data_IF_084325650120
#
_entry.id   IF_084325650120
#
_cell.length_a   1.000
_cell.length_b   1.000
_cell.length_c   1.000
_cell.angle_alpha   90.00
_cell.angle_beta   90.00
_cell.angle_gamma   90.00
#
_symmetry.space_group_name_H-M   'P 1'
#
loop_
_entity.id
_entity.type
_entity.pdbx_description
1 polymer ?
#
# COMPACT_ATOMS: atom_id res chain seq x y z
N UNK A 1 8.88 -13.34 7.63
CA UNK A 1 7.61 -13.47 7.30
C UNK A 1 7.07 -12.82 6.38
N UNK A 2 7.06 -13.62 4.75
CA UNK A 2 6.42 -12.90 3.80
C UNK A 2 4.93 -13.46 3.64
N UNK A 3 4.12 -12.39 3.32
CA UNK A 3 2.51 -12.71 3.24
C UNK A 3 2.31 -12.53 1.49
N UNK A 4 2.61 -14.03 1.33
CA UNK A 4 2.23 -14.14 -0.08
C UNK A 4 0.73 -13.91 -0.63
N UNK A 5 0.49 -12.83 -1.28
CA UNK A 5 -1.08 -12.04 -1.66
C UNK A 5 -1.10 -12.88 -2.83
N UNK A 6 -2.16 -14.07 -3.34
CA UNK A 6 -2.64 -13.97 -4.46
C UNK A 6 -4.03 -13.12 -4.53
N UNK A 7 -3.41 -12.03 -5.28
CA UNK A 7 -4.44 -11.18 -5.63
C UNK A 7 -4.87 -11.00 -6.80
N UNK A 8 -6.07 -11.38 -7.18
CA UNK A 8 -6.31 -11.37 -8.75
C UNK A 8 -6.38 -9.98 -9.32
N UNK A 9 -6.12 -9.70 -10.91
CA UNK A 9 -6.18 -8.37 -10.66
C UNK A 9 -6.72 -7.08 -10.37
N UNK A 10 -8.01 -7.74 -10.44
CA UNK A 10 -9.34 -6.57 -9.70
C UNK A 10 -9.01 -6.90 -7.99
N UNK A 11 -8.32 -7.51 -7.37
CA UNK A 11 -8.63 -7.00 -5.77
C UNK A 11 -6.89 -6.86 -6.16
N UNK A 12 -5.66 -6.64 -6.87
CA UNK A 12 -4.68 -6.12 -7.10
C UNK A 12 -5.38 -4.16 -7.28
N UNK A 13 -5.69 -4.18 -8.13
CA UNK A 13 -6.44 -2.88 -8.18
C UNK A 13 -7.22 -1.74 -7.74
N UNK A 14 -8.15 -2.39 -6.61
CA UNK A 14 -9.06 -1.97 -5.64
C UNK A 14 -7.65 -1.91 -4.43
N UNK A 15 -6.96 -3.07 -3.85
CA UNK A 15 -5.56 -2.44 -3.07
C UNK A 15 -4.93 -1.21 -3.90
N UNK A 16 -4.38 -1.30 -5.03
CA UNK A 16 -3.73 -0.03 -5.16
C UNK A 16 -4.59 1.11 -5.34
N UNK A 17 -5.60 1.40 -5.60
CA UNK A 17 -6.72 2.45 -5.61
C UNK A 17 -6.59 2.91 -4.14
N UNK A 18 -7.06 1.66 -2.96
CA UNK A 18 -7.16 1.63 -1.46
C UNK A 18 -5.77 2.71 -0.76
N UNK A 19 -4.80 2.30 -1.27
CA UNK A 19 -3.38 2.80 -1.11
C UNK A 19 -3.32 3.99 -1.56
N UNK A 20 -3.39 4.64 -2.55
CA UNK A 20 -3.59 5.76 -3.39
C UNK A 20 -4.75 7.20 -2.54
N UNK A 21 -5.72 6.26 -2.25
CA UNK A 21 -6.96 6.95 -1.80
C UNK A 21 -6.41 7.56 -0.35
N UNK A 22 -6.20 6.48 0.89
CA UNK A 22 -5.78 6.08 1.87
C UNK A 22 -4.81 6.93 2.40
N UNK A 23 -5.36 8.31 3.47
CA UNK A 23 -3.96 9.24 3.80
C UNK A 23 -3.77 8.39 5.34
N UNK A 24 -2.68 8.63 6.11
CA UNK A 24 -1.96 8.66 7.36
C UNK A 24 -2.37 9.71 8.18
N UNK A 25 -3.43 9.45 9.14
CA UNK A 25 -4.13 10.55 9.76
C UNK A 25 -3.85 9.52 11.54
N UNK A 26 -2.70 9.73 11.85
CA UNK A 26 -2.75 8.72 12.75
C UNK A 26 -2.25 9.69 14.05
N UNK A 27 -1.85 11.33 13.77
CA UNK A 27 -1.98 12.09 14.79
C UNK A 27 -0.34 12.02 15.38
N UNK A 28 0.37 11.62 14.51
CA UNK A 28 1.44 11.45 14.86
C UNK A 28 2.55 11.82 13.55
N UNK A 29 2.87 12.51 13.35
CA UNK A 29 3.77 12.71 12.22
C UNK A 29 4.99 11.84 11.55
N UNK A 30 5.68 11.32 12.75
CA UNK A 30 6.45 10.31 12.41
C UNK A 30 5.64 8.63 11.97
N UNK A 31 4.61 8.23 12.77
CA UNK A 31 4.20 7.22 11.89
C UNK A 31 3.36 7.56 10.76
N UNK A 32 2.98 8.52 10.33
CA UNK A 32 2.37 9.07 9.33
C UNK A 32 3.09 8.46 8.18
N UNK A 33 4.66 9.62 8.71
CA UNK A 33 5.25 9.33 7.46
C UNK A 33 6.18 8.19 7.04
N UNK A 34 6.07 7.44 8.27
CA UNK A 34 6.32 5.66 7.83
C UNK A 34 5.44 5.26 7.88
N UNK A 35 4.55 5.29 7.38
CA UNK A 35 3.04 4.48 6.82
C UNK A 35 2.73 4.93 5.34
N UNK A 36 3.23 6.48 5.13
CA UNK A 36 3.44 6.71 4.09
C UNK A 36 4.37 6.39 3.11
N UNK A 37 5.71 5.89 3.98
CA UNK A 37 6.55 5.58 2.57
C UNK A 37 6.44 3.72 2.53
N UNK A 38 6.02 3.44 4.06
CA UNK A 38 5.37 1.56 3.73
C UNK A 38 4.37 1.36 2.07
N UNK A 39 3.02 2.58 2.30
CA UNK A 39 1.95 2.77 1.30
C UNK A 39 3.11 2.68 -0.45
N UNK A 40 3.66 3.61 -0.06
CA UNK A 40 4.47 3.92 -1.53
C UNK A 40 5.08 2.79 -2.07
N UNK A 41 6.04 2.10 -1.29
CA UNK A 41 6.96 0.92 -1.30
C UNK A 41 5.55 -0.56 -1.49
N UNK A 42 4.72 -0.16 -1.01
CA UNK A 42 3.15 -1.59 -1.56
C UNK A 42 2.99 -1.08 -2.81
N UNK A 43 2.86 0.22 -3.33
CA UNK A 43 2.64 0.60 -4.38
C UNK A 43 3.59 0.08 -5.50
N UNK A 44 4.56 0.46 -5.52
CA UNK A 44 5.70 -0.07 -6.08
C UNK A 44 5.61 -1.62 -6.42
N UNK A 45 5.56 -2.36 -5.45
CA UNK A 45 5.02 -3.96 -5.57
C UNK A 45 4.37 -4.51 -6.32
N UNK A 46 3.17 -3.54 -5.65
CA UNK A 46 1.82 -3.97 -6.61
C UNK A 46 1.84 -3.63 -8.16
N UNK A 47 2.50 -2.72 -8.66
CA UNK A 47 2.94 -2.40 -9.86
C UNK A 47 3.92 -3.03 -10.74
N UNK A 48 5.09 -3.50 -10.05
CA UNK A 48 5.92 -4.74 -10.38
C UNK A 48 5.67 -6.14 -10.30
N UNK A 49 4.46 -6.45 -9.86
CA UNK A 49 4.26 -7.27 -9.78
C UNK A 49 3.14 -7.98 -11.27
N UNK A 50 3.45 -7.26 -12.13
CA UNK A 50 2.29 -7.49 -13.48
C UNK A 50 3.11 -8.29 -14.74
#
# INVERSE_FOLDING_TARGET
>A
MHIQLDLNCNDRDALLRHCQEFVPESGDAREDARLAEALEALIAALQDAI
#
